data_IF_597509041218
#
_entry.id   IF_597509041218
#
_cell.length_a   1.000
_cell.length_b   1.000
_cell.length_c   1.000
_cell.angle_alpha   90.00
_cell.angle_beta   90.00
_cell.angle_gamma   90.00
#
_symmetry.space_group_name_H-M   'P 1'
#
loop_
_entity.id
_entity.type
_entity.pdbx_description
1 polymer ?
#
# COMPACT_ATOMS: atom_id res chain seq x y z
N UNK A 1 -2.35 14.33 -7.18
CA UNK A 1 -3.66 14.63 -6.24
C UNK A 1 -2.90 14.56 -4.77
N UNK A 2 -2.65 15.40 -3.41
CA UNK A 2 -2.33 15.41 -2.36
C UNK A 2 -3.26 14.36 -1.58
N UNK A 3 -2.62 13.79 -0.33
CA UNK A 3 -3.11 13.17 0.28
C UNK A 3 -2.62 13.78 1.69
N UNK A 4 -3.99 14.71 2.05
CA UNK A 4 -4.18 15.32 3.71
C UNK A 4 -5.32 15.61 4.20
N UNK A 5 -5.00 15.79 5.45
CA UNK A 5 -6.49 15.78 5.96
C UNK A 5 -7.66 16.60 5.59
N UNK A 6 -7.00 17.49 5.08
CA UNK A 6 -8.16 18.59 4.20
C UNK A 6 -9.16 17.88 3.33
N UNK A 7 -8.26 16.90 2.37
CA UNK A 7 -8.98 15.89 1.62
C UNK A 7 -9.69 14.93 1.97
N UNK A 8 -9.19 14.14 3.45
CA UNK A 8 -9.65 12.71 3.71
C UNK A 8 -10.77 12.88 4.66
N UNK A 9 -10.56 14.08 5.44
CA UNK A 9 -11.85 14.45 6.64
C UNK A 9 -13.16 14.43 6.36
N UNK A 10 -13.57 14.77 5.38
CA UNK A 10 -14.59 14.60 5.35
C UNK A 10 -15.38 13.43 5.29
N UNK A 11 -14.69 12.32 4.68
CA UNK A 11 -15.00 11.12 4.72
C UNK A 11 -14.94 10.45 6.20
N UNK A 12 -13.60 10.94 6.80
CA UNK A 12 -13.94 10.34 8.24
C UNK A 12 -14.40 10.65 9.05
N UNK A 13 -15.42 12.17 9.29
CA UNK A 13 -16.30 12.47 9.85
C UNK A 13 -17.29 11.73 9.43
N UNK A 14 -17.72 11.92 8.12
CA UNK A 14 -18.85 11.05 7.50
C UNK A 14 -19.12 9.79 7.96
N UNK A 15 -18.33 8.89 7.98
CA UNK A 15 -18.10 7.44 8.47
C UNK A 15 -18.38 7.31 9.76
N UNK A 16 -17.54 8.71 10.69
CA UNK A 16 -18.32 8.66 12.52
C UNK A 16 -19.39 8.89 12.27
N UNK A 17 -20.11 9.55 11.82
CA UNK A 17 -21.78 10.02 12.07
C UNK A 17 -22.49 8.74 11.20
N UNK A 18 -21.49 8.18 10.59
CA UNK A 18 -22.84 6.87 9.72
C UNK A 18 -22.71 6.02 10.99
N UNK A 19 -21.88 5.90 11.96
CA UNK A 19 -22.02 4.80 13.19
C UNK A 19 -21.25 3.94 12.94
N UNK A 20 -19.92 3.97 11.79
CA UNK A 20 -19.25 3.14 11.57
C UNK A 20 -18.50 2.73 12.41
N UNK A 21 -18.04 1.41 12.79
CA UNK A 21 -17.75 0.58 14.02
C UNK A 21 -16.02 0.45 13.45
N UNK A 22 -16.04 0.45 12.88
CA UNK A 22 -14.06 -0.07 12.67
C UNK A 22 -13.64 1.02 11.05
N UNK A 23 -12.51 1.19 10.99
CA UNK A 23 -12.01 2.06 9.97
C UNK A 23 -10.90 1.94 9.43
N UNK A 24 -10.63 1.35 7.80
CA UNK A 24 -9.63 0.78 7.90
C UNK A 24 -9.27 1.86 6.39
N UNK A 25 -7.72 2.12 6.51
CA UNK A 25 -7.09 3.53 5.85
C UNK A 25 -5.55 2.92 5.47
N UNK A 26 -5.85 2.99 3.55
CA UNK A 26 -4.52 2.66 3.02
C UNK A 26 -3.87 3.97 2.73
N UNK A 27 -2.42 3.79 3.56
CA UNK A 27 -1.34 4.97 3.76
C UNK A 27 -0.56 4.42 2.95
N UNK A 28 1.20 4.69 2.89
CA UNK A 28 1.72 4.34 2.74
C UNK A 28 3.21 3.91 3.54
N UNK A 29 4.29 2.66 2.26
CA UNK A 29 5.27 3.03 3.27
C UNK A 29 6.55 3.80 2.36
N UNK A 30 5.97 4.90 1.40
CA UNK A 30 7.02 5.44 1.12
C UNK A 30 6.86 6.84 1.91
N UNK A 31 6.60 6.61 3.20
CA UNK A 31 6.44 8.21 4.53
C UNK A 31 7.72 7.76 4.96
N UNK A 32 8.11 6.26 5.19
CA UNK A 32 9.60 6.02 6.19
C UNK A 32 10.85 6.48 5.88
N UNK A 33 11.80 7.23 6.28
CA UNK A 33 12.63 7.79 6.25
C UNK A 33 13.84 6.87 6.38
N UNK A 34 14.51 6.85 5.69
CA UNK A 34 16.00 6.13 4.86
C UNK A 34 16.16 5.24 6.42
N UNK A 35 16.71 4.26 6.25
CA UNK A 35 17.10 3.11 6.91
C UNK A 35 18.71 2.58 6.64
N UNK A 36 19.49 2.35 7.17
CA UNK A 36 20.61 1.76 6.91
C UNK A 36 20.20 0.06 7.21
N UNK A 37 19.53 -0.07 7.81
CA UNK A 37 19.28 -1.96 7.86
C UNK A 37 17.51 -2.09 8.05
N UNK A 38 17.39 -2.19 6.25
CA UNK A 38 16.46 -2.56 6.05
C UNK A 38 16.41 -4.30 6.11
N UNK A 39 14.87 -4.78 6.25
CA UNK A 39 13.98 -3.88 5.79
C UNK A 39 12.64 -3.24 7.07
N UNK A 40 12.11 -1.97 6.50
CA UNK A 40 11.20 -1.18 7.69
C UNK A 40 10.07 -2.03 8.40
N UNK A 41 10.04 -1.50 9.39
CA UNK A 41 8.85 -2.09 10.57
C UNK A 41 8.27 -1.10 10.87
N UNK A 42 6.66 -1.43 11.58
CA UNK A 42 5.51 -0.88 11.29
C UNK A 42 5.83 0.67 12.64
N UNK A 43 7.06 0.39 13.44
CA UNK A 43 7.51 1.38 14.43
C UNK A 43 8.59 2.18 13.45
N UNK A 44 9.28 2.18 13.10
CA UNK A 44 10.04 3.13 12.14
C UNK A 44 9.91 4.41 12.01
N UNK A 45 10.86 5.10 12.08
CA UNK A 45 10.52 6.71 11.68
C UNK A 45 9.83 7.19 10.27
N UNK A 46 8.81 8.02 10.68
CA UNK A 46 8.22 8.43 9.37
C UNK A 46 8.48 10.01 9.45
N UNK A 47 8.27 10.46 8.04
CA UNK A 47 8.50 11.94 7.12
C UNK A 47 7.34 12.62 8.41
N UNK A 48 7.04 13.19 9.26
CA UNK A 48 5.81 13.39 10.10
C UNK A 48 5.30 14.68 9.24
N UNK A 49 6.16 15.25 7.95
CA UNK A 49 5.24 15.92 7.53
C UNK A 49 4.49 15.55 6.18
N UNK A 50 4.53 13.98 5.61
CA UNK A 50 3.78 13.34 5.08
C UNK A 50 2.59 13.54 5.80
N UNK A 51 1.40 13.96 4.79
CA UNK A 51 0.33 13.32 4.79
C UNK A 51 -0.74 12.68 5.23
N UNK A 52 -0.06 11.45 4.64
CA UNK A 52 -0.63 10.58 5.13
C UNK A 52 -0.28 10.02 6.58
N UNK A 53 0.57 10.80 7.24
CA UNK A 53 0.58 10.16 8.50
C UNK A 53 -0.12 11.11 9.65
N UNK A 54 -0.72 12.57 9.07
CA UNK A 54 -1.68 13.31 9.59
C UNK A 54 -3.11 13.08 9.50
N UNK A 55 -3.40 12.12 8.28
CA UNK A 55 -4.84 11.10 8.49
C UNK A 55 -4.56 10.03 9.57
N UNK A 56 -3.29 9.42 9.27
CA UNK A 56 -3.03 8.10 9.93
C UNK A 56 -3.35 8.74 11.32
N UNK A 57 -3.03 9.45 12.16
CA UNK A 57 -3.05 10.49 13.29
C UNK A 57 -4.88 10.37 13.92
N UNK A 58 -5.19 11.11 12.58
CA UNK A 58 -6.58 11.75 12.95
C UNK A 58 -7.43 10.55 13.20
N UNK A 59 -7.57 9.39 12.54
CA UNK A 59 -8.45 8.16 12.50
C UNK A 59 -7.95 7.80 13.79
N UNK A 60 -6.60 7.57 13.97
CA UNK A 60 -6.62 6.85 15.57
C UNK A 60 -7.22 7.53 16.41
N UNK A 61 -7.65 9.14 16.52
CA UNK A 61 -7.85 10.27 17.72
C UNK A 61 -9.71 10.19 17.46
N UNK A 62 -10.21 9.97 16.30
CA UNK A 62 -11.99 9.92 15.71
C UNK A 62 -12.49 8.13 16.38
N UNK A 63 -11.82 7.12 15.96
CA UNK A 63 -12.34 6.04 15.64
C UNK A 63 -11.59 4.50 17.31
N UNK A 64 -12.20 4.41 17.84
CA UNK A 64 -11.82 3.46 18.79
C UNK A 64 -11.29 1.92 18.32
N UNK A 65 -11.71 1.63 17.07
CA UNK A 65 -11.36 0.25 16.31
C UNK A 65 -11.37 0.92 14.48
N UNK A 66 -9.11 0.65 14.69
CA UNK A 66 -9.17 1.10 13.19
C UNK A 66 -7.64 0.35 12.66
N UNK A 67 -7.40 0.03 11.78
CA UNK A 67 -6.64 -0.53 10.89
C UNK A 67 -5.67 0.41 9.61
N UNK A 68 -4.44 0.81 9.58
CA UNK A 68 -3.88 1.23 8.47
C UNK A 68 -2.92 0.38 8.04
N UNK A 69 -2.57 0.80 6.59
CA UNK A 69 -2.02 -0.50 5.42
C UNK A 69 -1.26 0.27 5.22
N UNK A 70 0.07 0.11 5.10
CA UNK A 70 1.06 1.01 4.06
C UNK A 70 1.77 0.10 3.00
N UNK A 71 1.01 0.11 1.57
CA UNK A 71 1.96 -0.93 0.78
C UNK A 71 3.00 0.77 0.41
N UNK A 72 3.66 -0.07 -0.99
CA UNK A 72 4.92 0.96 -1.57
C UNK A 72 4.72 0.87 -2.98
N UNK A 73 4.86 0.57 -3.91
CA UNK A 73 4.09 -0.20 -5.14
C UNK A 73 3.37 -1.35 -5.19
N UNK A 74 1.91 -1.05 -5.52
CA UNK A 74 1.27 -2.23 -5.73
C UNK A 74 1.42 -2.94 -7.55
N UNK A 75 1.16 -3.93 -7.67
CA UNK A 75 1.02 -4.35 -9.33
C UNK A 75 -0.17 -5.59 -9.06
N UNK A 76 -0.51 -5.23 -10.42
CA UNK A 76 -1.95 -6.42 -10.72
C UNK A 76 -2.87 -5.75 -11.63
N UNK A 77 -4.10 -6.74 -11.95
CA UNK A 77 -4.87 -5.95 -12.73
C UNK A 77 -5.73 -4.60 -12.75
N UNK A 78 -5.76 -3.40 -12.97
CA UNK A 78 -6.09 -2.49 -13.02
C UNK A 78 -5.63 -1.57 -12.55
N UNK A 79 -4.39 -1.25 -12.44
CA UNK A 79 -3.46 -0.69 -11.73
C UNK A 79 -3.51 0.74 -12.98
N UNK A 80 -3.75 1.85 -12.64
CA UNK A 80 -2.91 2.90 -12.56
C UNK A 80 -2.11 3.77 -12.71
N UNK A 81 -0.86 3.84 -11.85
CA UNK A 81 0.23 3.59 -11.90
C UNK A 81 1.23 2.18 -11.97
N UNK A 82 1.25 2.04 -13.53
CA UNK A 82 2.17 1.30 -14.29
C UNK A 82 3.21 1.17 -14.05
N UNK A 83 4.12 1.31 -12.86
CA UNK A 83 5.13 1.26 -12.61
C UNK A 83 5.98 0.90 -13.33
N UNK A 84 5.42 -0.74 -13.54
CA UNK A 84 5.87 -2.06 -14.14
C UNK A 84 5.85 -1.71 -15.45
N UNK A 85 5.37 -1.05 -16.46
CA UNK A 85 5.44 -1.04 -17.93
C UNK A 85 6.56 -0.04 -17.97
N UNK A 86 6.66 0.62 -17.11
CA UNK A 86 8.10 1.87 -17.31
C UNK A 86 9.21 0.19 -17.72
N UNK A 87 9.36 -0.28 -16.65
CA UNK A 87 10.71 -1.63 -16.83
C UNK A 87 10.22 -1.91 -17.87
N UNK A 88 8.66 -2.75 -18.14
CA UNK A 88 8.60 -3.78 -19.43
C UNK A 88 8.63 -3.16 -20.73
N UNK A 89 8.81 -1.70 -20.93
CA UNK A 89 9.55 -0.74 -21.80
C UNK A 89 11.06 -0.36 -22.72
N UNK A 90 11.74 -1.24 -21.30
CA UNK A 90 12.84 -1.03 -21.06
C UNK A 90 14.04 -1.67 -20.77
N UNK A 91 13.90 -3.01 -22.18
CA UNK A 91 14.99 -3.86 -22.13
C UNK A 91 16.59 -3.96 -21.25
N UNK A 92 16.79 -2.43 -21.60
CA UNK A 92 17.35 -1.88 -21.18
C UNK A 92 18.60 -0.69 -20.52
N UNK A 93 18.55 -0.77 -19.17
CA UNK A 93 18.00 0.66 -18.50
C UNK A 93 18.69 0.87 -16.90
N UNK A 94 19.40 1.26 -16.50
CA UNK A 94 19.95 1.51 -14.82
C UNK A 94 19.20 0.25 -14.68
N UNK A 95 19.69 -0.55 -13.49
CA UNK A 95 18.74 -1.52 -12.36
C UNK A 95 18.73 -0.13 -11.35
N UNK A 96 16.89 -0.17 -11.18
CA UNK A 96 17.09 0.26 -9.94
C UNK A 96 16.33 -0.42 -8.72
N UNK A 97 16.80 -0.54 -7.64
CA UNK A 97 16.03 -1.60 -6.93
C UNK A 97 14.44 -0.93 -6.91
N UNK A 98 13.63 -1.80 -6.90
CA UNK A 98 12.05 -0.83 -6.18
C UNK A 98 11.77 -2.52 -5.88
N UNK A 99 10.24 -2.22 -4.60
CA UNK A 99 9.62 -3.17 -3.87
C UNK A 99 8.52 -3.15 -4.62
N UNK A 100 8.02 -4.48 -5.04
CA UNK A 100 6.35 -4.36 -5.50
C UNK A 100 5.64 -5.42 -4.87
N UNK A 101 4.68 -5.01 -4.37
CA UNK A 101 3.69 -6.32 -3.93
C UNK A 101 2.19 -6.42 -4.83
N UNK A 102 2.24 -7.84 -4.55
CA UNK A 102 0.56 -8.02 -5.78
C UNK A 102 -0.79 -7.46 -4.74
N UNK A 103 -1.51 -6.76 -5.47
CA UNK A 103 -2.61 -6.63 -4.83
C UNK A 103 -3.54 -7.31 -4.19
N UNK A 104 -3.40 -8.48 -4.83
CA UNK A 104 -4.10 -9.95 -3.90
C UNK A 104 -3.26 -9.68 -2.58
N UNK A 105 -2.51 -9.82 -2.35
CA UNK A 105 -1.73 -10.05 -1.13
C UNK A 105 -1.95 -8.25 0.03
N UNK A 106 -2.26 -7.63 -0.69
CA UNK A 106 -2.94 -6.15 0.42
C UNK A 106 -4.37 -6.50 0.70
N UNK A 107 -5.30 -6.72 -0.62
CA UNK A 107 -6.54 -7.31 -0.44
C UNK A 107 -7.03 -8.78 0.62
N UNK A 108 -5.93 -9.72 0.88
CA UNK A 108 -6.00 -10.74 1.75
C UNK A 108 -5.59 -10.37 3.48
N UNK A 109 -4.66 -9.35 3.53
CA UNK A 109 -4.28 -8.50 4.42
C UNK A 109 -5.71 -7.93 4.70
N UNK A 110 -6.11 -7.10 4.31
CA UNK A 110 -7.60 -5.82 4.40
C UNK A 110 -8.70 -7.24 4.50
N UNK A 111 -9.04 -7.96 3.78
CA UNK A 111 -10.09 -9.11 4.37
C UNK A 111 -9.97 -9.83 5.60
N UNK A 112 -8.81 -10.12 6.33
CA UNK A 112 -8.25 -10.52 7.63
C UNK A 112 -8.56 -9.66 8.89
N UNK A 113 -8.54 -8.42 8.55
CA UNK A 113 -8.47 -7.20 9.31
C UNK A 113 -9.93 -6.95 9.65
N UNK A 114 -10.64 -6.87 8.36
CA UNK A 114 -12.14 -6.91 8.36
C UNK A 114 -13.41 -8.05 9.31
N UNK A 115 -12.14 -9.34 8.66
CA UNK A 115 -12.81 -10.47 9.65
C UNK A 115 -12.45 -10.52 11.31
N UNK A 116 -11.35 -10.26 11.55
CA UNK A 116 -10.66 -9.99 12.66
C UNK A 116 -10.74 -8.73 13.47
N UNK A 117 -11.58 -7.78 13.88
CA UNK A 117 -11.55 -6.63 13.72
C UNK A 117 -11.02 -6.18 15.51
N UNK A 118 -11.57 -7.02 16.44
CA UNK A 118 -10.48 -6.85 17.50
C UNK A 118 -9.10 -6.80 17.46
N UNK A 119 -8.61 -8.20 16.85
CA UNK A 119 -7.01 -8.38 16.42
C UNK A 119 -6.11 -7.02 15.64
N UNK A 120 -7.06 -6.53 14.83
CA UNK A 120 -6.91 -5.75 13.71
C UNK A 120 -6.35 -4.20 14.33
N UNK A 121 -7.42 -3.94 15.21
CA UNK A 121 -7.52 -2.68 15.92
C UNK A 121 -6.84 -1.76 16.93
N UNK A 122 -6.29 -0.77 16.17
CA UNK A 122 -4.87 -0.03 16.85
C UNK A 122 -3.58 -0.63 16.03
N UNK A 123 -3.66 -1.26 14.96
CA UNK A 123 -2.40 -1.58 13.99
C UNK A 123 -2.36 -0.98 13.14
N UNK A 124 -0.88 -1.21 12.45
CA UNK A 124 -0.39 -1.01 11.20
C UNK A 124 -0.32 -2.02 11.03
N UNK A 125 -0.31 -2.35 9.68
CA UNK A 125 0.49 -3.34 9.04
C UNK A 125 0.97 -2.78 7.47
N UNK A 126 2.12 -2.83 7.91
CA UNK A 126 3.10 -3.09 6.51
C UNK A 126 2.58 -4.20 5.40
N UNK A 127 3.30 -4.61 4.24
CA UNK A 127 2.72 -5.08 2.94
C UNK A 127 3.69 -5.66 1.78
N UNK A 128 5.05 -5.55 2.40
CA UNK A 128 5.80 -5.95 1.31
C UNK A 128 7.70 -6.18 1.58
N UNK A 129 8.24 -6.43 0.78
CA UNK A 129 9.78 -7.27 1.74
C UNK A 129 10.20 -5.76 2.56
N UNK A 130 10.58 -4.89 1.79
CA UNK A 130 11.15 -3.58 1.92
C UNK A 130 10.62 -2.83 3.31
N UNK A 131 9.14 -3.10 3.62
CA UNK A 131 8.97 -2.91 5.55
C UNK A 131 8.18 -4.06 5.21
N UNK A 132 8.49 -5.02 5.69
CA UNK A 132 8.16 -6.18 6.28
C UNK A 132 6.84 -6.40 7.21
N UNK A 133 6.04 -7.25 6.60
CA UNK A 133 4.38 -7.35 7.25
C UNK A 133 4.27 -7.94 8.21
N UNK A 134 5.23 -7.28 9.34
CA UNK A 134 5.64 -8.06 10.40
C UNK A 134 4.39 -8.18 10.90
N UNK A 135 3.80 -7.14 11.32
CA UNK A 135 2.46 -6.96 12.28
C UNK A 135 1.24 -7.99 11.67
N UNK A 136 1.05 -8.10 10.29
CA UNK A 136 0.25 -9.15 9.60
C UNK A 136 0.56 -10.78 9.75
N UNK A 137 1.71 -10.97 9.80
CA UNK A 137 1.99 -12.22 10.24
C UNK A 137 1.94 -12.36 11.51
N UNK A 138 1.78 -12.14 12.32
CA UNK A 138 1.99 -11.83 14.20
C UNK A 138 0.47 -11.81 14.57
N UNK A 139 -0.22 -10.58 14.11
CA UNK A 139 -1.39 -10.40 14.63
C UNK A 139 -2.32 -11.01 14.05
N UNK A 140 -2.63 -11.34 12.72
CA UNK A 140 -3.88 -11.54 11.70
C UNK A 140 -3.14 -13.19 11.13
N UNK A 141 -2.22 -14.00 12.12
CA UNK A 141 -1.60 -14.87 11.30
C UNK A 141 -1.58 -15.08 9.36
N UNK A 142 -1.45 -13.82 9.51
CA UNK A 142 -1.45 -13.89 7.85
C UNK A 142 0.07 -14.63 6.95
N UNK A 143 -0.33 -14.64 6.01
CA UNK A 143 0.94 -15.31 4.86
C UNK A 143 0.61 -15.23 3.26
N UNK A 144 1.49 -14.41 2.53
CA UNK A 144 1.56 -14.18 1.70
C UNK A 144 1.41 -15.61 0.71
N UNK A 145 -0.37 -15.30 -0.67
CA UNK A 145 -0.22 -16.20 -1.44
C UNK A 145 0.71 -16.28 -2.68
N UNK A 146 1.45 -14.90 -3.26
CA UNK A 146 2.00 -14.69 -4.38
C UNK A 146 3.08 -15.19 -4.17
N UNK A 147 3.58 -15.15 -5.93
CA UNK A 147 5.08 -15.00 -6.00
C UNK A 147 5.70 -14.34 -7.22
N UNK A 148 5.96 -12.95 -6.64
CA UNK A 148 6.49 -12.15 -7.59
C UNK A 148 6.95 -12.66 -9.08
N UNK A 149 8.25 -13.26 -9.39
CA UNK A 149 8.56 -14.11 -10.54
C UNK A 149 7.35 -14.52 -11.56
N UNK A 150 6.28 -14.95 -10.78
CA UNK A 150 5.09 -15.51 -11.44
C UNK A 150 4.54 -14.70 -11.86
N UNK A 151 4.48 -13.74 -11.02
CA UNK A 151 3.04 -12.53 -11.13
C UNK A 151 3.48 -11.72 -12.10
N UNK A 152 4.93 -11.29 -12.18
CA UNK A 152 5.36 -10.53 -13.23
C UNK A 152 5.26 -11.20 -14.41
N UNK A 153 5.38 -12.35 -14.65
CA UNK A 153 5.14 -13.21 -16.09
C UNK A 153 3.77 -12.93 -16.50
N UNK A 154 3.49 -13.22 -15.36
CA UNK A 154 1.54 -13.13 -15.64
C UNK A 154 1.22 -11.76 -16.35
N UNK A 155 1.74 -10.90 -15.35
CA UNK A 155 1.37 -9.57 -16.04
C UNK A 155 2.36 -8.94 -16.78
N UNK A 156 3.40 -9.47 -17.70
CA UNK A 156 3.80 -9.40 -18.99
C UNK A 156 3.07 -9.79 -19.72
N UNK A 157 3.04 -11.23 -19.84
CA UNK A 157 2.17 -11.68 -20.62
C UNK A 157 1.10 -10.62 -21.10
N UNK A 158 0.04 -9.94 -19.92
CA UNK A 158 -1.24 -9.14 -20.45
C UNK A 158 -0.65 -8.18 -21.37
N UNK A 159 0.89 -7.21 -20.60
CA UNK A 159 1.14 -5.94 -21.30
C UNK A 159 1.14 -6.57 -22.72
N UNK A 160 1.65 -7.83 -23.27
CA UNK A 160 2.02 -8.43 -24.47
C UNK A 160 0.64 -8.36 -25.18
N UNK A 161 -0.66 -8.80 -24.60
CA UNK A 161 -1.44 -9.11 -25.23
C UNK A 161 -2.16 -7.05 -25.92
N UNK A 162 -2.14 -6.21 -24.41
CA UNK A 162 -3.01 -4.79 -24.66
C UNK A 162 -2.01 -4.13 -25.25
N UNK A 163 -0.62 -4.48 -25.77
CA UNK A 163 0.14 -3.50 -26.31
C UNK A 163 0.45 -2.38 -24.74
N UNK A 164 1.38 -1.61 -25.50
CA UNK A 164 2.02 0.27 -25.06
C UNK A 164 0.39 0.97 -24.95
N UNK A 165 0.40 0.85 -23.57
CA UNK A 165 -0.45 2.21 -23.47
C UNK A 165 -0.02 3.68 -23.93
N UNK A 166 -0.35 4.12 -25.07
CA UNK A 166 -0.12 5.47 -25.59
C UNK A 166 -0.30 6.50 -24.46
N UNK A 167 -0.87 6.53 -23.43
CA UNK A 167 -0.58 7.82 -22.43
C UNK A 167 0.46 7.65 -21.82
N UNK A 168 1.73 6.53 -21.73
CA UNK A 168 2.72 6.85 -21.15
C UNK A 168 3.37 8.31 -21.83
N UNK A 169 3.21 8.53 -22.81
CA UNK A 169 3.65 9.80 -23.21
C UNK A 169 2.83 11.46 -22.53
N UNK A 170 1.93 10.86 -21.84
CA UNK A 170 1.88 12.25 -20.75
C UNK A 170 2.48 12.78 -19.70
N UNK A 171 3.74 11.93 -19.08
CA UNK A 171 4.48 12.30 -18.28
C UNK A 171 6.02 12.99 -18.64
N UNK A 172 5.64 13.51 -20.14
CA UNK A 172 7.19 13.70 -20.93
C UNK A 172 6.26 15.15 -21.10
N UNK A 173 6.59 16.31 -20.30
CA UNK A 173 6.89 17.68 -20.63
C UNK A 173 7.13 18.46 -18.47
#
# INVERSE_FOLDING_TARGET
MGIDIQLKGPVVDWAKSAGVKQFLFISSAGIYKPTDEPPHVEGDVVKADAGHVGVEKYIAEIFSSWAIFRPQYMIGSGNNKDCEEWFFDRTNCPMQLTNIAHVRDLSSILTLAVENPEAASGNIFNCHFYAEPRAAKEILVWQGTTNLPEDLKERFDEYVKIGPRQEANAIRN
#
